data_IF_577326502038
#
_entry.id   IF_577326502038
#
_cell.length_a   1.000
_cell.length_b   1.000
_cell.length_c   1.000
_cell.angle_alpha   90.00
_cell.angle_beta   90.00
_cell.angle_gamma   90.00
#
_symmetry.space_group_name_H-M   'P 1'
#
loop_
_entity.id
_entity.type
_entity.pdbx_description
1 polymer ?
#
# COMPACT_ATOMS: atom_id res chain seq x y z
N UNK A 1 4.96 3.42 -31.76
CA UNK A 1 5.23 3.93 -33.41
C UNK A 1 3.98 4.67 -33.96
N UNK A 2 4.56 5.79 -34.53
CA UNK A 2 3.72 7.15 -34.88
C UNK A 2 3.43 6.84 -36.37
N UNK A 3 2.64 7.42 -36.94
CA UNK A 3 2.34 6.58 -38.55
C UNK A 3 3.19 7.10 -39.41
N UNK A 4 4.65 7.65 -39.11
CA UNK A 4 5.66 8.17 -40.27
C UNK A 4 6.89 7.45 -39.25
N UNK A 5 6.88 5.86 -38.52
CA UNK A 5 7.62 5.59 -38.53
C UNK A 5 8.52 5.85 -36.39
N UNK A 6 9.31 5.75 -36.59
CA UNK A 6 9.82 5.90 -34.50
C UNK A 6 9.88 7.30 -34.50
N UNK A 7 9.40 8.15 -33.72
CA UNK A 7 9.16 9.02 -33.18
C UNK A 7 9.67 9.14 -31.73
N UNK A 8 9.82 10.40 -31.24
CA UNK A 8 10.07 11.36 -30.32
C UNK A 8 9.44 12.39 -29.68
N UNK A 9 8.63 12.05 -28.50
CA UNK A 9 8.44 13.26 -28.30
C UNK A 9 8.50 13.97 -26.59
N UNK A 10 9.00 15.56 -27.14
CA UNK A 10 9.43 16.09 -26.20
C UNK A 10 10.99 15.37 -25.20
N UNK A 11 11.70 15.30 -26.30
CA UNK A 11 12.91 14.64 -25.90
C UNK A 11 13.90 15.58 -25.02
N UNK A 12 14.11 14.91 -23.69
CA UNK A 12 15.20 15.38 -23.15
C UNK A 12 16.58 15.71 -24.02
N UNK A 13 17.46 16.72 -24.04
CA UNK A 13 18.21 16.67 -25.31
C UNK A 13 19.76 17.07 -24.25
N UNK A 14 20.87 16.60 -24.57
CA UNK A 14 22.02 17.12 -23.64
C UNK A 14 22.53 17.30 -25.18
N UNK A 15 23.62 18.27 -25.15
CA UNK A 15 24.43 18.26 -26.22
C UNK A 15 25.61 18.13 -25.59
N UNK A 16 26.89 16.46 -26.30
CA UNK A 16 27.52 16.18 -25.66
C UNK A 16 29.22 17.21 -26.06
N UNK A 17 29.71 17.57 -25.26
CA UNK A 17 31.21 17.90 -24.94
C UNK A 17 32.44 17.29 -24.58
N UNK A 18 33.59 17.90 -25.30
CA UNK A 18 34.76 17.07 -24.37
C UNK A 18 34.91 17.30 -22.88
N UNK A 19 33.70 17.83 -22.10
CA UNK A 19 33.71 18.18 -20.78
C UNK A 19 32.14 17.61 -19.93
N UNK A 20 31.60 16.81 -20.79
CA UNK A 20 30.30 16.14 -20.55
C UNK A 20 30.67 15.10 -19.58
N UNK A 21 29.88 14.57 -18.91
CA UNK A 21 30.16 13.78 -17.68
C UNK A 21 29.52 12.48 -18.82
N UNK A 22 30.22 11.39 -18.79
CA UNK A 22 29.70 10.00 -19.71
C UNK A 22 28.40 9.84 -19.51
N UNK A 23 27.77 9.32 -19.90
CA UNK A 23 26.44 8.72 -19.89
C UNK A 23 26.11 7.71 -18.89
N UNK A 24 24.89 8.34 -18.45
CA UNK A 24 24.60 7.80 -16.85
C UNK A 24 24.56 6.20 -17.12
N UNK A 25 25.45 5.62 -15.92
CA UNK A 25 25.35 3.76 -15.76
C UNK A 25 24.17 3.28 -15.44
N UNK A 26 23.40 3.99 -15.49
CA UNK A 26 21.75 3.77 -14.24
C UNK A 26 20.45 4.06 -15.38
N UNK A 27 19.51 3.27 -15.48
CA UNK A 27 17.93 3.57 -15.86
C UNK A 27 17.51 5.02 -14.91
N UNK A 28 16.58 5.54 -15.99
CA UNK A 28 16.16 6.92 -15.78
C UNK A 28 15.13 6.75 -14.86
N UNK A 29 14.58 7.06 -13.68
CA UNK A 29 13.30 6.81 -13.44
C UNK A 29 12.64 7.88 -13.74
N UNK A 30 11.23 7.51 -14.02
CA UNK A 30 10.03 8.34 -14.03
C UNK A 30 9.01 8.28 -13.48
N UNK A 31 8.20 9.88 -12.85
CA UNK A 31 7.32 9.59 -11.57
C UNK A 31 6.29 9.79 -12.61
N UNK A 32 5.00 9.75 -11.48
CA UNK A 32 3.87 10.56 -11.90
C UNK A 32 3.68 12.57 -12.03
N UNK A 33 3.58 12.75 -12.70
CA UNK A 33 3.56 14.14 -13.09
C UNK A 33 2.59 14.82 -12.28
N UNK A 34 2.90 15.73 -11.83
CA UNK A 34 1.99 17.06 -11.10
C UNK A 34 2.49 18.47 -11.55
N UNK A 35 1.32 19.12 -11.91
CA UNK A 35 1.56 20.47 -11.89
C UNK A 35 2.02 21.05 -11.83
N UNK A 36 3.27 22.14 -12.14
CA UNK A 36 4.63 22.74 -11.98
C UNK A 36 5.48 21.80 -11.22
N UNK A 37 5.98 20.71 -11.61
CA UNK A 37 6.73 19.91 -10.93
C UNK A 37 7.39 18.78 -12.47
N UNK A 38 8.24 19.20 -12.77
CA UNK A 38 8.94 18.23 -13.86
C UNK A 38 9.94 17.47 -13.40
N UNK A 39 9.75 16.49 -14.69
CA UNK A 39 10.92 15.17 -14.18
C UNK A 39 12.04 15.19 -13.76
N UNK A 40 12.83 16.11 -14.16
CA UNK A 40 14.24 16.67 -13.81
C UNK A 40 14.17 17.42 -12.27
N UNK A 41 13.13 17.73 -11.91
CA UNK A 41 13.17 18.67 -10.79
C UNK A 41 12.60 17.65 -9.57
N UNK A 42 11.79 16.42 -9.43
CA UNK A 42 11.53 15.30 -9.43
C UNK A 42 12.79 14.52 -8.89
N UNK A 43 13.80 14.13 -9.83
CA UNK A 43 14.75 13.44 -9.69
C UNK A 43 15.59 13.93 -8.90
N UNK A 44 15.95 15.41 -9.00
CA UNK A 44 16.73 16.41 -8.50
C UNK A 44 16.69 15.97 -6.58
N UNK A 45 15.27 16.26 -6.14
CA UNK A 45 15.24 16.08 -4.94
C UNK A 45 14.78 15.02 -4.46
N UNK A 46 14.50 13.84 -4.82
CA UNK A 46 14.32 12.39 -4.83
C UNK A 46 16.16 12.00 -4.20
N UNK A 47 17.20 12.45 -5.66
CA UNK A 47 18.39 12.57 -5.12
C UNK A 47 18.99 13.04 -4.19
N UNK A 48 18.87 14.34 -3.74
CA UNK A 48 18.89 15.09 -2.57
C UNK A 48 18.30 14.59 -1.55
N UNK A 49 17.02 13.90 -1.20
CA UNK A 49 16.40 13.51 -0.54
C UNK A 49 16.78 11.86 0.35
N UNK A 50 17.24 11.30 -0.65
CA UNK A 50 18.23 10.10 -0.41
C UNK A 50 19.21 9.89 -0.11
N UNK A 51 20.43 11.21 -0.31
CA UNK A 51 21.98 11.37 -0.43
C UNK A 51 21.94 12.00 1.39
N UNK A 52 21.19 12.23 1.67
CA UNK A 52 20.88 13.37 2.93
C UNK A 52 20.06 12.64 3.94
N UNK A 53 18.98 11.59 4.02
CA UNK A 53 18.49 11.17 4.88
C UNK A 53 18.26 9.87 4.38
N UNK A 54 18.84 8.96 4.18
CA UNK A 54 18.90 7.79 3.72
C UNK A 54 19.64 6.70 4.50
N UNK A 55 20.68 7.39 5.72
CA UNK A 55 21.14 6.67 6.41
C UNK A 55 20.32 6.98 7.36
N UNK A 56 19.49 7.66 7.69
CA UNK A 56 18.60 7.91 9.04
C UNK A 56 16.89 7.11 8.78
N UNK A 57 17.06 6.16 7.86
CA UNK A 57 16.29 5.20 8.11
C UNK A 57 16.28 4.00 8.59
N UNK A 58 15.17 3.44 9.42
CA UNK A 58 15.84 2.84 10.92
C UNK A 58 15.01 1.07 9.50
N UNK A 59 15.75 0.27 9.65
CA UNK A 59 15.06 -0.98 9.51
C UNK A 59 14.35 -1.54 10.69
N UNK A 60 13.28 -1.69 10.42
CA UNK A 60 12.09 -1.83 11.20
C UNK A 60 11.88 -3.75 10.89
N UNK A 61 12.14 -3.63 9.28
CA UNK A 61 11.33 -5.34 9.60
C UNK A 61 12.54 -6.58 9.47
N UNK A 62 12.46 -7.50 10.33
CA UNK A 62 13.20 -8.76 10.61
C UNK A 62 13.88 -9.23 9.23
N UNK A 63 14.69 -9.54 9.12
CA UNK A 63 15.91 -10.24 8.60
C UNK A 63 15.11 -11.01 7.04
N UNK A 64 14.34 -12.22 7.84
CA UNK A 64 13.70 -13.03 6.70
C UNK A 64 12.65 -12.53 6.49
N UNK A 65 12.50 -10.89 6.40
CA UNK A 65 11.22 -10.54 5.41
C UNK A 65 11.75 -9.64 4.69
N UNK A 66 13.07 -8.78 4.92
CA UNK A 66 13.63 -8.01 4.01
C UNK A 66 14.02 -8.52 2.19
N UNK A 67 13.46 -9.89 1.91
CA UNK A 67 13.73 -10.61 1.02
C UNK A 67 14.65 -9.83 -0.12
N UNK A 68 16.03 -10.24 0.93
CA UNK A 68 17.47 -9.96 0.68
C UNK A 68 17.71 -8.45 0.32
N UNK A 69 16.94 -7.35 0.70
CA UNK A 69 17.27 -5.44 0.53
C UNK A 69 16.88 -5.49 2.08
N UNK A 70 17.72 -4.49 2.17
CA UNK A 70 17.66 -3.28 3.49
C UNK A 70 16.92 -2.38 2.72
N UNK A 71 16.19 -1.96 3.45
CA UNK A 71 15.38 -0.32 3.34
C UNK A 71 15.72 0.54 2.20
N UNK A 72 17.29 0.95 2.81
CA UNK A 72 18.36 2.06 2.13
C UNK A 72 18.39 1.06 0.48
N UNK A 73 19.00 0.02 0.57
CA UNK A 73 19.00 -0.76 -0.55
C UNK A 73 17.68 -0.69 -1.56
N UNK A 74 16.63 -0.92 -1.10
CA UNK A 74 15.69 -1.37 -2.03
C UNK A 74 14.93 0.19 -2.11
N UNK A 75 14.90 0.99 -1.54
CA UNK A 75 14.87 2.31 -1.76
C UNK A 75 16.00 2.64 -3.20
N UNK A 76 17.23 3.07 -2.60
CA UNK A 76 18.16 3.44 -3.83
C UNK A 76 17.96 2.78 -4.92
N UNK A 77 17.90 1.59 -5.31
CA UNK A 77 17.75 0.66 -6.27
C UNK A 77 16.32 0.98 -7.26
N UNK A 78 15.10 1.13 -6.36
CA UNK A 78 14.01 1.69 -7.44
C UNK A 78 14.29 2.78 -7.79
N UNK A 79 15.01 3.54 -7.20
CA UNK A 79 15.15 5.23 -7.56
C UNK A 79 16.16 5.33 -8.66
N UNK A 80 17.75 4.25 -8.84
CA UNK A 80 18.24 4.39 -9.48
C UNK A 80 18.81 2.94 -9.89
N UNK A 81 18.00 2.24 -10.44
CA UNK A 81 18.10 0.82 -11.34
C UNK A 81 19.12 0.89 -12.56
N UNK A 82 20.14 -0.23 -12.12
CA UNK A 82 21.44 -0.21 -12.82
C UNK A 82 20.76 -0.63 -14.36
N UNK A 83 21.52 -0.56 -14.82
CA UNK A 83 21.44 -0.64 -16.74
C UNK A 83 20.97 -1.97 -16.97
N UNK A 84 21.99 -2.78 -16.20
CA UNK A 84 21.09 -4.62 -16.62
C UNK A 84 20.03 -4.92 -15.77
N UNK A 85 19.56 -3.56 -14.96
CA UNK A 85 18.24 -4.28 -14.10
C UNK A 85 17.46 -5.12 -15.06
N UNK A 86 16.24 -6.23 -14.36
CA UNK A 86 15.60 -6.89 -15.08
C UNK A 86 14.21 -6.32 -15.25
N UNK A 87 13.96 -5.54 -16.19
CA UNK A 87 12.75 -4.47 -16.84
C UNK A 87 11.34 -5.17 -16.55
N UNK A 88 11.27 -6.86 -17.02
CA UNK A 88 10.06 -7.81 -17.05
C UNK A 88 9.74 -7.52 -15.49
N UNK A 89 10.64 -7.74 -14.13
CA UNK A 89 10.59 -7.77 -13.22
C UNK A 89 9.98 -6.44 -12.53
N UNK A 90 10.39 -5.15 -13.10
CA UNK A 90 10.23 -3.97 -12.57
C UNK A 90 9.19 -3.39 -13.08
N UNK A 91 8.60 -3.70 -14.42
CA UNK A 91 7.69 -3.65 -15.26
C UNK A 91 6.23 -4.37 -14.57
N UNK A 92 6.61 -5.31 -14.06
CA UNK A 92 5.16 -6.40 -13.12
C UNK A 92 5.06 -6.26 -11.57
N UNK A 93 6.50 -5.17 -11.15
CA UNK A 93 6.41 -5.34 -9.30
C UNK A 93 6.82 -6.87 -8.65
N UNK A 94 7.68 -7.33 -9.10
CA UNK A 94 8.05 -8.59 -8.92
C UNK A 94 9.28 -8.54 -8.70
N UNK A 95 10.35 -7.51 -8.73
CA UNK A 95 11.78 -7.41 -8.47
C UNK A 95 11.64 -7.32 -6.57
N UNK A 96 12.68 -7.85 -6.55
CA UNK A 96 12.67 -8.13 -4.91
C UNK A 96 12.89 -6.91 -3.97
N UNK A 97 13.74 -5.71 -4.60
CA UNK A 97 13.86 -4.76 -3.71
C UNK A 97 12.21 -3.81 -3.78
N UNK A 98 11.63 -4.14 -4.70
CA UNK A 98 9.69 -3.93 -5.01
C UNK A 98 9.19 -4.26 -4.14
N UNK A 99 9.18 -5.44 -3.91
CA UNK A 99 8.56 -6.36 -3.09
C UNK A 99 8.58 -6.06 -1.54
N UNK A 100 10.15 -5.90 -1.46
CA UNK A 100 10.41 -5.27 -0.01
C UNK A 100 9.64 -4.16 0.43
N UNK A 101 9.44 -2.95 -0.12
CA UNK A 101 8.67 -2.35 -0.12
C UNK A 101 7.26 -2.61 -0.31
N UNK A 102 6.47 -2.96 -1.28
CA UNK A 102 5.23 -3.37 -0.81
C UNK A 102 5.09 -3.91 0.37
N UNK A 103 5.85 -4.84 0.50
CA UNK A 103 5.54 -5.53 1.88
C UNK A 103 5.70 -4.80 2.89
N UNK A 104 6.73 -3.85 3.17
CA UNK A 104 6.85 -2.94 3.84
C UNK A 104 5.46 -1.91 4.62
N UNK A 105 4.89 -1.43 3.46
CA UNK A 105 3.67 -0.73 3.33
C UNK A 105 2.62 -1.58 4.04
N UNK A 106 2.61 -2.42 3.57
CA UNK A 106 1.23 -3.92 3.90
C UNK A 106 1.35 -3.60 5.23
N UNK A 107 2.60 -4.35 5.87
CA UNK A 107 2.91 -4.47 6.84
C UNK A 107 2.52 -3.03 7.99
N UNK A 108 2.92 -1.54 7.54
CA UNK A 108 2.78 -0.73 8.08
C UNK A 108 1.12 -0.33 7.98
N UNK A 109 0.36 -0.44 7.09
CA UNK A 109 -1.12 -0.60 7.04
C UNK A 109 -1.82 -1.32 7.91
N UNK A 110 -1.35 -3.04 8.27
CA UNK A 110 -1.93 -3.72 8.73
C UNK A 110 -1.78 -3.28 10.70
N UNK A 111 -0.34 -3.28 10.86
CA UNK A 111 0.11 -2.16 12.21
C UNK A 111 -1.09 -1.18 12.19
N UNK A 112 -1.03 -0.49 11.73
CA UNK A 112 -2.06 0.61 11.85
C UNK A 112 -3.67 0.51 12.21
N UNK A 113 -4.27 -0.52 11.11
CA UNK A 113 -5.24 -0.66 11.43
C UNK A 113 -5.88 -1.95 13.03
N UNK A 114 -4.66 -2.11 13.08
CA UNK A 114 -4.51 -3.24 14.62
C UNK A 114 -4.54 -2.62 15.86
N UNK A 115 -3.80 -1.24 15.50
CA UNK A 115 -3.66 -0.19 16.41
C UNK A 115 -4.50 0.70 16.83
N UNK A 116 -5.45 1.11 15.64
CA UNK A 116 -6.54 1.75 15.65
C UNK A 116 -7.96 0.88 15.90
N UNK A 117 -7.97 -0.26 16.27
CA UNK A 117 -8.68 -1.59 16.62
C UNK A 117 -8.46 -2.12 18.31
N UNK A 118 -7.06 -1.89 18.30
CA UNK A 118 -6.88 -2.10 20.00
C UNK A 118 -7.21 -0.74 20.87
N UNK A 119 -7.09 0.57 20.19
CA UNK A 119 -7.44 1.43 21.26
C UNK A 119 -9.13 1.94 21.35
N UNK A 120 -9.92 1.34 19.90
CA UNK A 120 -11.45 1.28 19.82
C UNK A 120 -11.55 0.69 21.08
N UNK A 121 -10.90 -0.87 21.02
CA UNK A 121 -11.36 -1.94 22.27
C UNK A 121 -11.28 -1.42 23.67
N UNK A 122 -10.65 -0.24 24.11
CA UNK A 122 -10.09 0.10 25.43
C UNK A 122 -11.28 1.23 25.47
N UNK A 123 -11.93 1.65 25.01
CA UNK A 123 -13.49 2.65 24.98
C UNK A 123 -14.39 1.97 25.71
N UNK A 124 -15.35 2.34 26.91
CA UNK A 124 -16.26 1.78 27.37
C UNK A 124 -17.57 1.62 26.24
N UNK A 125 -18.58 1.02 26.11
CA UNK A 125 -19.57 0.88 25.38
C UNK A 125 -20.60 0.28 26.38
N UNK A 126 -21.78 1.06 25.85
CA UNK A 126 -23.30 0.38 27.13
C UNK A 126 -23.63 -1.09 26.25
N UNK A 127 -23.39 -2.13 27.12
CA UNK A 127 -24.49 -3.07 27.54
C UNK A 127 -25.51 -3.21 26.45
N UNK A 128 -25.56 -3.57 25.63
CA UNK A 128 -27.19 -3.87 24.83
C UNK A 128 -27.49 -5.43 25.07
N UNK A 129 -28.60 -5.45 25.98
CA UNK A 129 -29.49 -6.48 25.95
C UNK A 129 -30.47 -6.48 24.96
N UNK A 130 -30.84 -7.20 23.89
CA UNK A 130 -31.87 -7.46 23.22
C UNK A 130 -32.74 -7.93 23.30
N UNK A 131 -34.06 -8.12 23.76
CA UNK A 131 -35.42 -8.71 24.10
C UNK A 131 -35.42 -9.65 22.71
N UNK A 132 -35.56 -11.26 23.24
CA UNK A 132 -35.65 -12.01 22.18
C UNK A 132 -37.21 -11.92 21.92
N UNK A 133 -37.98 -11.21 22.25
CA UNK A 133 -39.44 -11.37 21.86
C UNK A 133 -39.41 -10.96 20.47
N UNK A 134 -38.70 -9.00 20.65
CA UNK A 134 -38.49 -8.83 19.23
C UNK A 134 -37.87 -8.94 17.92
N UNK A 135 -36.98 -9.57 18.45
CA UNK A 135 -36.33 -10.53 17.30
C UNK A 135 -37.01 -12.06 16.73
N UNK A 136 -38.03 -12.62 17.86
CA UNK A 136 -38.67 -13.51 16.99
C UNK A 136 -39.55 -13.02 16.13
N UNK A 137 -40.41 -11.84 16.28
CA UNK A 137 -41.31 -11.13 15.64
C UNK A 137 -40.94 -10.61 14.62
N UNK A 138 -39.81 -10.16 14.60
CA UNK A 138 -39.68 -9.52 13.26
C UNK A 138 -39.46 -11.33 12.39
N UNK A 139 -38.27 -12.20 12.65
CA UNK A 139 -37.99 -13.26 12.08
C UNK A 139 -39.64 -13.74 11.92
N UNK A 140 -40.09 -14.17 12.36
CA UNK A 140 -41.91 -14.75 11.73
C UNK A 140 -42.06 -13.59 10.73
N UNK A 141 -41.87 -12.53 10.83
CA UNK A 141 -42.66 -11.22 9.69
C UNK A 141 -41.76 -11.69 8.50
N UNK A 142 -40.32 -11.89 8.37
CA UNK A 142 -40.10 -12.14 7.39
C UNK A 142 -40.90 -13.19 6.62
N UNK A 143 -40.36 -12.54 5.07
CA UNK A 143 -40.99 -13.42 3.93
C UNK A 143 -40.85 -14.99 3.31
N UNK A 144 -39.23 -14.70 4.15
CA UNK A 144 -38.11 -15.60 3.66
C UNK A 144 -37.25 -16.27 4.74
N UNK A 145 -36.69 -17.19 4.51
CA UNK A 145 -35.77 -17.87 5.94
C UNK A 145 -34.82 -17.34 5.38
N UNK A 146 -34.10 -16.84 6.67
CA UNK A 146 -32.46 -16.59 6.89
C UNK A 146 -31.55 -17.78 6.02
N UNK A 147 -30.98 -17.42 5.41
CA UNK A 147 -29.63 -18.25 5.52
C UNK A 147 -28.72 -18.78 6.66
N UNK A 148 -27.99 -19.66 6.62
CA UNK A 148 -27.16 -20.49 7.55
C UNK A 148 -26.33 -19.21 7.69
N UNK A 149 -25.46 -18.45 6.96
CA UNK A 149 -24.39 -17.48 7.39
C UNK A 149 -25.25 -16.13 7.77
N UNK A 150 -26.80 -15.76 7.28
CA UNK A 150 -26.97 -14.30 7.68
C UNK A 150 -27.62 -14.72 9.51
N UNK A 151 -27.49 -16.47 9.76
CA UNK A 151 -28.05 -16.32 11.40
C UNK A 151 -26.81 -16.50 12.01
N UNK A 152 -25.64 -16.57 11.41
CA UNK A 152 -24.36 -16.58 11.90
C UNK A 152 -23.69 -15.31 12.31
N UNK A 153 -23.89 -14.81 11.29
CA UNK A 153 -23.46 -13.55 11.30
C UNK A 153 -24.63 -12.19 12.37
N UNK A 154 -25.75 -13.05 12.29
CA UNK A 154 -26.56 -11.99 13.39
C UNK A 154 -25.96 -12.74 14.85
N UNK A 155 -26.25 -13.59 15.04
CA UNK A 155 -25.73 -14.15 16.34
C UNK A 155 -24.59 -13.69 17.09
N UNK A 156 -23.19 -13.27 16.04
CA UNK A 156 -22.31 -12.60 16.34
C UNK A 156 -22.59 -11.34 16.82
N UNK A 157 -23.52 -10.58 15.97
CA UNK A 157 -23.91 -9.23 16.36
C UNK A 157 -23.80 -9.15 17.69
N UNK A 158 -25.03 -9.57 17.91
CA UNK A 158 -25.57 -10.05 19.51
C UNK A 158 -25.28 -10.36 20.67
N UNK A 159 -23.30 -11.34 19.82
CA UNK A 159 -22.62 -11.50 21.21
C UNK A 159 -22.07 -10.58 21.15
N UNK A 160 -21.40 -9.63 20.49
CA UNK A 160 -20.92 -8.37 20.42
C UNK A 160 -21.48 -7.36 21.40
N UNK A 161 -22.88 -7.23 20.83
CA UNK A 161 -23.43 -6.18 21.39
C UNK A 161 -23.90 -6.10 23.41
N UNK A 162 -23.41 -7.52 23.71
CA UNK A 162 -23.64 -7.59 24.96
C UNK A 162 -21.84 -6.94 26.03
N UNK A 163 -21.03 -7.09 24.86
CA UNK A 163 -20.00 -6.22 25.63
C UNK A 163 -19.99 -5.37 25.82
N UNK A 164 -19.29 -4.44 27.09
CA UNK A 164 -19.01 -3.97 27.36
C UNK A 164 -18.58 -2.38 26.18
N UNK A 165 -17.81 -3.03 25.10
CA UNK A 165 -16.77 -2.40 24.33
C UNK A 165 -17.29 -2.30 22.92
N UNK A 166 -17.25 -1.41 22.28
CA UNK A 166 -17.53 -0.97 20.67
C UNK A 166 -17.46 -1.95 19.43
N UNK A 167 -18.62 -2.53 18.95
CA UNK A 167 -18.53 -3.30 18.01
C UNK A 167 -18.11 -3.01 17.05
N UNK A 168 -17.00 -3.42 16.04
CA UNK A 168 -16.27 -2.64 14.88
C UNK A 168 -16.37 -3.96 14.16
N UNK A 169 -17.71 -4.35 12.94
CA UNK A 169 -17.43 -4.91 11.89
C UNK A 169 -18.08 -4.24 10.55
N UNK A 170 -17.23 -5.13 10.00
CA UNK A 170 -17.85 -5.09 8.68
C UNK A 170 -18.80 -6.12 8.04
N UNK A 171 -20.44 -5.95 7.50
CA UNK A 171 -20.84 -6.72 6.90
C UNK A 171 -20.89 -6.88 5.79
N UNK A 172 -20.43 -7.43 5.12
CA UNK A 172 -20.44 -7.67 3.49
C UNK A 172 -21.63 -8.86 3.09
N UNK A 173 -21.90 -8.73 2.23
CA UNK A 173 -23.30 -9.42 1.41
C UNK A 173 -23.39 -9.51 0.21
N UNK A 174 -23.83 -10.25 -0.98
CA UNK A 174 -24.71 -9.98 -2.28
C UNK A 174 -25.92 -9.94 -2.36
N UNK A 175 -25.83 -8.70 -2.92
CA UNK A 175 -27.25 -7.66 -2.81
C UNK A 175 -27.58 -7.98 -4.42
#
# INVERSE_FOLDING_TARGET
>A
MGARGLEMYHPEIQLITEHTPLPQTQLTAIYPSTEGLTQPKFREYIKQALAKHSDDLPELLPAKFTNGYALKQALDYIHHPPVDANMLQLSQGSHPAQQRLIFEELVAHQVSLLSRRAYIQQIEAPRISASRQFAKQLLSSLPFEMTNAQKRVSKEIVQDLKLNKPMLRLVQGDV
#
